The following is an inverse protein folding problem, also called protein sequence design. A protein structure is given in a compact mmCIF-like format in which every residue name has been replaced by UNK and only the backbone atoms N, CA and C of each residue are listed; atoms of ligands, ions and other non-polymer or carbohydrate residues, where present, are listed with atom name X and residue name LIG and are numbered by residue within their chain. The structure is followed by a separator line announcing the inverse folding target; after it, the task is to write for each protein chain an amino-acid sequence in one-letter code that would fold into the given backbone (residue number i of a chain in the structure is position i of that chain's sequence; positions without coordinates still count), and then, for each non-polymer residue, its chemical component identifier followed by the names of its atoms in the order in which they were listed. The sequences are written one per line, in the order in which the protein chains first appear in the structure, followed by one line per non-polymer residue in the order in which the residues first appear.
data_IF_684762460599
#
_entry.id   IF_684762460599
#
_cell.length_a   1.000
_cell.length_b   1.000
_cell.length_c   1.000
_cell.angle_alpha   90.00
_cell.angle_beta   90.00
_cell.angle_gamma   90.00
#
_symmetry.space_group_name_H-M   'P 1'
#
loop_
_entity.id
_entity.type
_entity.pdbx_description
1 polymer ?
#
# COMPACT_ATOMS: atom_id res chain seq x y z
N UNK A 1 -5.61 5.49 30.05
CA UNK A 1 -4.99 4.24 29.60
C UNK A 1 -4.12 4.54 28.63
N UNK A 2 -2.76 4.61 28.62
CA UNK A 2 -1.48 5.00 27.69
C UNK A 2 -1.52 4.59 26.66
N UNK A 3 -1.66 4.30 25.78
CA UNK A 3 -0.72 4.02 24.24
C UNK A 3 0.75 4.72 24.05
N UNK A 4 2.14 3.44 25.33
CA UNK A 4 2.91 3.96 24.75
C UNK A 4 4.33 3.21 23.76
N UNK A 5 4.89 4.43 22.59
CA UNK A 5 5.88 3.77 22.12
C UNK A 5 6.99 4.06 22.64
N UNK A 6 7.53 2.89 22.47
CA UNK A 6 9.30 2.26 22.91
C UNK A 6 9.85 2.08 21.79
N UNK A 7 10.49 2.73 20.97
CA UNK A 7 11.30 2.80 19.77
C UNK A 7 10.54 2.01 18.80
N UNK A 8 10.69 0.64 18.23
CA UNK A 8 9.94 -0.16 17.51
C UNK A 8 8.68 -0.61 17.84
N UNK A 9 8.47 -1.11 19.04
CA UNK A 9 7.14 -1.15 19.49
C UNK A 9 6.08 -0.81 19.90
N UNK A 10 4.69 -0.61 19.70
CA UNK A 10 3.95 -0.16 20.24
C UNK A 10 3.40 -1.08 21.49
N UNK A 11 3.09 -0.23 22.65
CA UNK A 11 2.97 -1.01 23.61
C UNK A 11 1.49 -0.79 24.07
N UNK A 12 0.08 -1.78 24.13
CA UNK A 12 -1.26 -1.71 24.20
C UNK A 12 -1.48 -1.97 25.17
N UNK A 13 -3.11 -2.06 25.70
CA UNK A 13 -3.01 -2.28 27.08
C UNK A 13 -3.34 -4.14 27.31
N UNK A 14 -3.23 -4.92 26.25
CA UNK A 14 -3.69 -6.22 25.98
C UNK A 14 -2.62 -6.80 24.95
N UNK A 15 -1.39 -6.24 24.19
CA UNK A 15 -0.71 -6.65 23.62
C UNK A 15 0.32 -5.93 23.29
N UNK A 16 1.71 -6.24 22.66
CA UNK A 16 2.79 -5.31 22.20
C UNK A 16 2.76 -5.37 20.80
N UNK A 17 3.03 -4.48 19.62
CA UNK A 17 3.39 -4.95 18.45
C UNK A 17 4.48 -4.05 17.69
N UNK A 18 5.26 -5.41 17.51
CA UNK A 18 6.70 -4.56 17.17
C UNK A 18 6.77 -4.74 15.31
N UNK A 19 7.28 -3.06 15.13
CA UNK A 19 7.19 -2.98 13.78
C UNK A 19 8.46 -3.50 13.44
N UNK A 20 8.57 -4.07 12.47
CA UNK A 20 9.32 -5.01 12.07
C UNK A 20 9.70 -4.21 10.64
N UNK A 21 10.36 -4.42 9.65
CA UNK A 21 10.66 -4.14 8.46
C UNK A 21 9.06 -4.14 7.76
N UNK A 22 8.39 -5.32 7.91
CA UNK A 22 6.86 -6.04 7.18
C UNK A 22 6.46 -4.99 7.85
N UNK A 23 6.74 -3.76 8.41
CA UNK A 23 5.20 -2.88 8.74
C UNK A 23 5.92 -1.60 8.36
N UNK A 24 6.82 -1.23 7.63
CA UNK A 24 7.15 -0.18 6.88
C UNK A 24 7.09 -0.16 6.05
N UNK A 25 6.13 1.35 5.41
CA UNK A 25 5.64 1.36 4.34
C UNK A 25 6.67 1.45 3.00
N UNK A 26 8.09 1.64 3.27
CA UNK A 26 8.99 1.69 2.09
C UNK A 26 9.06 0.36 1.31
N UNK A 27 9.30 -0.99 1.72
CA UNK A 27 8.88 -1.69 1.02
C UNK A 27 7.93 -2.14 0.03
N UNK A 28 6.96 -2.13 0.21
CA UNK A 28 5.58 -1.67 -0.63
C UNK A 28 5.57 -0.70 -1.24
N UNK A 29 5.59 1.00 -0.68
CA UNK A 29 6.17 1.98 -1.90
C UNK A 29 6.69 1.70 -2.90
N UNK A 30 8.07 1.28 -2.37
CA UNK A 30 9.63 0.94 -3.84
C UNK A 30 8.92 0.04 -4.37
N UNK A 31 7.83 -1.21 -4.11
CA UNK A 31 7.75 -1.70 -5.28
C UNK A 31 6.49 -1.07 -5.90
N UNK A 32 5.55 -0.05 -5.65
CA UNK A 32 4.52 -0.06 -6.22
C UNK A 32 5.27 1.14 -7.56
N UNK A 33 6.57 1.96 -7.04
CA UNK A 33 7.02 2.82 -7.96
C UNK A 33 8.42 2.03 -8.68
N UNK A 34 8.48 0.66 -8.95
CA UNK A 34 9.05 -0.10 -9.95
C UNK A 34 7.87 -0.59 -10.46
N UNK A 35 6.65 -0.66 -10.03
CA UNK A 35 5.85 -1.20 -10.58
C UNK A 35 5.30 0.34 -11.86
N UNK A 36 4.77 1.15 -11.33
CA UNK A 36 4.33 2.80 -11.87
C UNK A 36 5.48 2.95 -12.89
N UNK A 37 7.23 2.34 -12.52
CA UNK A 37 8.04 2.68 -13.80
C UNK A 37 7.73 1.98 -14.76
N UNK A 38 7.99 0.37 -14.56
CA UNK A 38 7.02 -0.60 -15.73
C UNK A 38 5.91 0.12 -16.95
N UNK A 39 4.77 -0.27 -16.19
CA UNK A 39 3.79 0.56 -16.32
C UNK A 39 3.16 1.93 -17.29
N UNK A 40 4.26 2.77 -16.96
CA UNK A 40 4.72 4.22 -17.68
C UNK A 40 5.22 3.57 -19.06
N UNK A 41 6.54 3.00 -19.15
CA UNK A 41 7.26 2.85 -20.24
C UNK A 41 6.41 1.91 -20.71
N UNK A 42 5.97 1.08 -20.74
CA UNK A 42 5.01 0.44 -21.74
C UNK A 42 3.56 1.12 -22.26
N UNK A 43 3.63 2.13 -21.34
CA UNK A 43 2.27 3.00 -21.97
C UNK A 43 2.22 4.50 -21.73
N UNK A 44 3.27 5.22 -22.50
CA UNK A 44 3.67 6.47 -22.16
C UNK A 44 2.53 7.69 -22.07
N UNK A 45 2.17 7.97 -21.02
CA UNK A 45 1.23 9.11 -21.20
C UNK A 45 1.86 10.75 -21.49
N UNK A 46 1.20 11.37 -21.73
CA UNK A 46 1.50 12.87 -21.89
C UNK A 46 1.78 13.57 -20.19
N UNK A 47 3.47 13.95 -20.45
CA UNK A 47 4.06 14.85 -18.98
C UNK A 47 3.05 15.40 -18.02
N UNK A 48 1.81 15.89 -18.08
CA UNK A 48 1.16 16.17 -17.41
C UNK A 48 0.16 14.86 -16.40
N UNK A 49 -0.27 14.00 -17.74
CA UNK A 49 -0.65 12.71 -16.40
C UNK A 49 -0.15 11.67 -16.54
N UNK A 50 1.25 11.74 -16.14
CA UNK A 50 2.46 11.39 -15.85
C UNK A 50 2.56 11.22 -14.64
N UNK A 51 2.65 12.64 -14.34
CA UNK A 51 2.69 13.03 -12.64
C UNK A 51 1.86 12.68 -11.77
N UNK A 52 0.63 12.93 -12.12
CA UNK A 52 -0.58 12.22 -11.99
C UNK A 52 -0.79 11.09 -11.30
N UNK A 53 -0.17 10.12 -12.23
CA UNK A 53 -0.26 8.72 -12.28
C UNK A 53 1.00 7.96 -11.28
N UNK A 54 2.42 9.19 -10.96
CA UNK A 54 3.27 8.85 -9.42
C UNK A 54 2.44 9.36 -8.25
N UNK A 55 2.28 10.41 -8.06
CA UNK A 55 1.12 10.47 -7.11
C UNK A 55 -0.23 9.97 -6.79
N UNK A 56 -0.59 9.35 -7.40
CA UNK A 56 -1.59 8.26 -7.68
C UNK A 56 -0.64 7.04 -6.80
N UNK A 57 -0.03 6.71 -7.50
CA UNK A 57 0.91 5.62 -6.85
C UNK A 57 1.48 5.39 -5.37
N UNK A 58 1.87 7.01 -5.02
CA UNK A 58 2.09 7.16 -3.77
C UNK A 58 1.41 6.73 -2.55
N UNK A 59 -0.05 7.58 -3.47
CA UNK A 59 -1.38 7.97 -2.61
C UNK A 59 -2.11 6.41 -1.93
N UNK A 60 -1.77 5.64 -3.21
CA UNK A 60 -2.65 4.00 -3.30
C UNK A 60 -1.78 2.97 -2.05
N UNK A 61 -0.05 3.66 -2.02
CA UNK A 61 0.56 2.88 -1.44
C UNK A 61 0.39 3.24 0.03
N UNK A 62 0.23 4.80 0.15
CA UNK A 62 0.64 5.16 1.71
C UNK A 62 -1.03 4.75 2.54
N UNK A 63 -2.00 5.05 1.57
CA UNK A 63 -3.77 4.57 1.91
C UNK A 63 -3.71 3.36 2.96
N UNK A 64 -3.33 2.38 1.63
CA UNK A 64 -3.68 0.52 1.81
C UNK A 64 -2.93 0.57 3.28
N UNK A 65 -1.68 0.80 2.99
CA UNK A 65 -0.88 0.45 4.12
C UNK A 65 -1.07 0.92 4.98
N UNK A 66 -2.08 2.20 5.56
CA UNK A 66 -2.19 2.94 6.46
C UNK A 66 -3.48 1.91 7.27
N UNK A 67 -4.42 1.42 6.42
CA UNK A 67 -5.23 0.55 5.98
C UNK A 67 -5.16 -0.76 6.96
N UNK A 68 -4.27 -1.14 6.53
CA UNK A 68 -2.96 -2.31 7.42
C UNK A 68 -2.55 -2.30 8.54
N UNK A 69 -2.17 -1.22 8.26
CA UNK A 69 -1.51 -1.06 10.11
C UNK A 69 -2.59 -0.55 11.29
N UNK A 70 -4.13 -0.33 10.75
CA UNK A 70 -4.90 0.01 11.75
C UNK A 70 -5.79 -0.96 12.14
N UNK A 71 -6.11 -1.94 10.67
CA UNK A 71 -6.42 -3.98 10.84
C UNK A 71 -5.62 -4.37 12.07
N UNK A 72 -3.96 -4.10 11.83
CA UNK A 72 -3.36 -5.15 12.62
C UNK A 72 -3.73 -4.55 14.31
N UNK A 73 -3.70 -3.33 14.17
CA UNK A 73 -4.05 -2.13 15.79
C UNK A 73 -4.88 -2.96 16.05
N UNK A 74 -6.22 -3.00 15.05
CA UNK A 74 -7.29 -3.66 15.66
C UNK A 74 -8.06 -5.31 16.10
N UNK A 75 -6.79 -6.23 15.16
CA UNK A 75 -6.82 -7.53 15.58
C UNK A 75 -5.89 -7.59 16.78
N UNK A 76 -4.96 -7.03 17.10
CA UNK A 76 -4.41 -7.09 18.82
C UNK A 76 -5.32 -6.76 19.72
N UNK A 77 -5.84 -5.22 19.82
CA UNK A 77 -6.85 -4.87 20.62
C UNK A 77 -8.18 -6.08 20.97
N UNK A 78 -8.46 -6.71 19.85
CA UNK A 78 -9.29 -7.63 19.69
C UNK A 78 -8.83 -9.14 20.11
N UNK A 79 -7.81 -9.41 20.75
CA UNK A 79 -6.79 -10.56 21.06
C UNK A 79 -6.85 -11.43 19.82
N UNK A 80 -7.01 -11.27 18.87
CA UNK A 80 -6.84 -12.50 17.50
C UNK A 80 -5.70 -12.39 17.10
N UNK A 81 -4.75 -13.14 18.10
CA UNK A 81 -3.45 -13.59 17.50
C UNK A 81 -3.03 -13.68 16.79
N UNK A 82 -3.92 -15.02 16.34
CA UNK A 82 -3.84 -15.89 15.13
C UNK A 82 -3.75 -15.32 13.85
N UNK A 83 -4.92 -14.16 13.87
CA UNK A 83 -5.54 -13.19 12.30
C UNK A 83 -4.27 -12.24 12.46
N UNK A 84 -3.91 -11.40 13.46
CA UNK A 84 -2.51 -10.38 13.70
C UNK A 84 -1.29 -10.97 12.99
N UNK A 85 -0.66 -12.50 13.58
CA UNK A 85 0.11 -13.59 13.04
C UNK A 85 0.53 -13.16 11.52
N UNK A 86 -0.88 -14.24 10.72
CA UNK A 86 -1.13 -14.47 9.58
C UNK A 86 -0.91 -13.13 8.57
N UNK A 87 -1.64 -11.52 9.06
CA UNK A 87 -1.86 -10.60 8.65
C UNK A 87 0.07 -9.56 9.17
N UNK A 88 0.16 -9.69 9.74
CA UNK A 88 1.43 -9.35 10.38
C UNK A 88 2.67 -9.39 9.33
N UNK A 89 2.64 -10.88 9.49
CA UNK A 89 3.63 -11.72 8.23
C UNK A 89 3.91 -11.78 7.30
N UNK A 90 4.74 -11.84 6.16
CA UNK A 90 4.69 -11.79 4.97
C UNK A 90 3.76 -12.43 3.81
N UNK A 91 3.01 -12.96 4.02
CA UNK A 91 2.14 -13.72 3.74
C UNK A 91 1.23 -12.12 3.49
N UNK A 92 0.26 -11.86 4.74
CA UNK A 92 -0.32 -10.86 4.54
C UNK A 92 0.14 -9.36 4.37
N UNK A 93 1.50 -9.06 3.98
CA UNK A 93 2.16 -8.21 3.23
C UNK A 93 2.08 -8.49 1.87
N UNK A 94 2.45 -9.45 1.55
CA UNK A 94 2.30 -10.07 -0.38
C UNK A 94 0.99 -9.82 -0.64
N UNK A 95 -0.20 -10.16 0.13
CA UNK A 95 -1.75 -9.72 -0.17
C UNK A 95 -2.04 -8.34 -0.27
N UNK A 96 -1.28 -7.40 0.74
CA UNK A 96 -1.80 -6.25 0.43
C UNK A 96 -1.33 -5.31 -0.51
N UNK A 97 0.26 -5.83 -0.90
CA UNK A 97 1.06 -5.54 -1.85
C UNK A 97 -0.14 -5.54 -3.19
N UNK A 98 -0.68 -6.91 -3.66
CA UNK A 98 -1.22 -7.40 -4.64
C UNK A 98 -2.48 -6.57 -4.68
N UNK A 99 -2.80 -6.13 -3.70
CA UNK A 99 -3.91 -5.53 -3.26
C UNK A 99 -3.80 -4.28 -4.28
N UNK A 100 -2.75 -3.14 -3.77
CA UNK A 100 -2.13 -1.98 -4.07
C UNK A 100 -2.06 -1.95 -5.40
N UNK A 101 -1.69 -3.04 -6.12
CA UNK A 101 -0.83 -2.96 -7.81
C UNK A 101 -2.14 -3.16 -8.32
N UNK A 102 -3.37 -3.81 -8.19
CA UNK A 102 -4.87 -4.10 -8.98
C UNK A 102 -5.20 -3.03 -8.57
N UNK A 103 -5.20 -2.46 -7.41
CA UNK A 103 -6.27 -0.44 -7.42
C UNK A 103 -5.02 0.21 -7.63
N UNK A 104 -3.80 0.41 -8.50
CA UNK A 104 -2.80 0.93 -9.25
C UNK A 104 -3.25 1.17 -10.82
N UNK A 105 -3.16 -0.56 -11.20
CA UNK A 105 -3.81 -0.93 -11.95
C UNK A 105 -4.68 -0.59 -12.98
N UNK A 106 -5.89 -0.40 -11.84
CA UNK A 106 -6.96 -0.54 -11.83
C UNK A 106 -7.60 1.20 -12.26
N UNK A 107 -7.33 2.03 -11.26
CA UNK A 107 -7.46 3.42 -11.95
C UNK A 107 -6.05 3.85 -12.74
N UNK A 108 -4.99 3.54 -13.50
CA UNK A 108 -4.59 4.10 -14.51
C UNK A 108 -4.98 3.44 -15.78
N UNK A 109 -5.56 2.43 -15.84
CA UNK A 109 -6.70 1.83 -16.57
C UNK A 109 -7.83 3.23 -16.82
N UNK A 110 -8.17 3.35 -15.95
CA UNK A 110 -9.19 4.55 -16.16
C UNK A 110 -8.53 6.11 -16.52
N UNK A 111 -7.61 6.47 -16.23
CA UNK A 111 -6.72 7.51 -16.81
C UNK A 111 -6.50 7.40 -18.46
N UNK A 112 -6.12 6.26 -18.68
CA UNK A 112 -5.84 5.93 -20.41
C UNK A 112 -7.33 5.49 -20.79
N UNK A 113 -8.00 5.20 -20.53
CA UNK A 113 -9.27 4.63 -21.26
C UNK A 113 -9.83 5.96 -22.06
N UNK A 114 -9.10 7.00 -21.73
CA UNK A 114 -10.17 8.46 -21.79
C UNK A 114 -9.05 8.68 -23.55
N UNK A 115 -7.99 8.28 -23.16
CA UNK A 115 -7.00 8.55 -24.33
C UNK A 115 -7.54 7.50 -25.35
N UNK A 116 -7.84 6.03 -25.64
CA UNK A 116 -8.25 5.71 -26.38
C UNK A 116 -9.08 5.71 -27.44
N UNK A 117 -9.95 6.59 -27.49
CA UNK A 117 -11.09 7.52 -28.30
C UNK A 117 -10.46 8.47 -29.19
N UNK A 118 -8.84 8.78 -29.02
CA UNK A 118 -8.15 10.18 -29.81
C UNK A 118 -7.76 9.17 -30.93
N UNK A 119 -8.12 8.66 -31.82
CA UNK A 119 -7.39 7.85 -32.80
C UNK A 119 -6.73 8.79 -33.75
N UNK A 120 -5.61 8.12 -34.34
CA UNK A 120 -4.50 9.01 -34.91
C UNK A 120 -4.92 10.28 -35.75
N UNK A 121 -4.50 11.52 -35.18
CA UNK A 121 -4.90 12.58 -35.81
C UNK A 121 -3.51 12.67 -37.53
#
# INVERSE_FOLDING_TARGET
MAVSRNGTQLVLPQGSVLINASCSSLGPLIFLLKMWVIVDLLWPYHQTKRWLTLVMALGIGLAVNTIRIAGLALLVNAGQRPAFNFWHGSTGAQITTLVMVVVFIALYRRLGGQSWSAGPA
#
